data_IF_551086783922
#
_entry.id   IF_551086783922
#
_cell.length_a   1.000
_cell.length_b   1.000
_cell.length_c   1.000
_cell.angle_alpha   90.00
_cell.angle_beta   90.00
_cell.angle_gamma   90.00
#
_symmetry.space_group_name_H-M   'P 1'
#
loop_
_entity.id
_entity.type
_entity.pdbx_description
1 polymer ?
#
# COMPACT_ATOMS: atom_id res chain seq x y z
N UNK A 1 4.94 2.07 11.39
CA UNK A 1 4.04 1.51 9.91
C UNK A 1 4.54 2.29 8.86
N UNK A 2 5.14 1.75 7.76
CA UNK A 2 5.56 2.61 6.74
C UNK A 2 4.40 2.72 5.87
N UNK A 3 4.75 3.89 4.99
CA UNK A 3 3.68 3.78 3.63
C UNK A 3 4.49 3.16 2.30
N UNK A 4 3.41 2.84 1.35
CA UNK A 4 3.65 2.39 0.64
C UNK A 4 2.63 3.28 -0.79
N UNK A 5 3.10 2.76 -2.08
CA UNK A 5 1.58 3.12 -2.87
C UNK A 5 0.75 1.90 -3.82
N UNK A 6 -0.41 2.36 -3.68
CA UNK A 6 -1.57 1.17 -3.85
C UNK A 6 -0.77 0.96 -5.40
N UNK A 7 -0.99 0.22 -6.25
CA UNK A 7 -0.57 -0.59 -7.49
C UNK A 7 -1.71 -0.74 -8.48
N UNK A 8 -3.16 -0.35 -7.77
CA UNK A 8 -3.70 -0.48 -8.51
C UNK A 8 -4.61 1.36 -8.43
N UNK A 9 -4.93 1.75 -7.52
CA UNK A 9 -5.47 3.05 -7.79
C UNK A 9 -4.00 4.35 -7.49
N UNK A 10 -2.87 4.20 -7.27
CA UNK A 10 -1.89 4.87 -7.46
C UNK A 10 -1.56 6.11 -5.59
N UNK A 11 -3.06 5.70 -4.86
CA UNK A 11 -3.04 6.17 -3.54
C UNK A 11 -1.96 5.92 -2.76
N UNK A 12 -1.77 6.67 -1.85
CA UNK A 12 -0.70 6.64 -0.40
C UNK A 12 -1.69 5.63 0.29
N UNK A 13 -1.16 4.33 0.63
CA UNK A 13 -1.72 3.98 2.28
C UNK A 13 -1.02 3.70 3.24
N UNK A 14 -0.90 3.56 4.47
CA UNK A 14 0.18 2.73 5.32
C UNK A 14 0.14 0.98 5.21
N UNK A 15 1.66 0.46 5.35
CA UNK A 15 1.07 -1.07 5.75
C UNK A 15 0.00 -1.56 6.86
N UNK A 16 0.17 -0.78 7.99
CA UNK A 16 -0.93 -1.46 9.07
C UNK A 16 -2.33 -1.32 8.40
N UNK A 17 -2.82 -0.76 7.57
CA UNK A 17 -4.13 -0.63 7.14
C UNK A 17 -4.88 -0.85 5.67
N UNK A 18 -4.03 -1.51 4.71
CA UNK A 18 -4.09 -2.01 3.59
C UNK A 18 -4.15 -3.19 3.33
N UNK A 19 -3.62 -3.60 2.47
CA UNK A 19 -3.32 -4.98 1.60
C UNK A 19 -1.93 -4.91 1.76
N UNK A 20 -1.07 -4.78 2.50
CA UNK A 20 0.68 -5.06 1.86
C UNK A 20 0.93 -6.28 2.29
N UNK A 21 0.80 -6.72 3.49
CA UNK A 21 1.76 -8.07 3.99
C UNK A 21 0.88 -9.24 4.28
N UNK A 22 -0.40 -9.30 3.50
CA UNK A 22 -1.75 -10.33 3.26
C UNK A 22 -1.09 -10.56 1.51
N UNK A 23 -0.71 -9.39 0.84
CA UNK A 23 -0.64 -9.65 -0.39
C UNK A 23 0.51 -11.22 -0.86
N UNK A 24 0.89 -11.70 -0.44
CA UNK A 24 2.19 -13.02 -0.48
C UNK A 24 1.50 -14.54 -0.40
N UNK A 25 0.48 -14.31 0.30
CA UNK A 25 -0.55 -15.12 1.33
C UNK A 25 -1.37 -15.92 -0.44
N UNK A 26 -1.12 -17.37 0.16
CA UNK A 26 -1.86 -17.92 -1.48
C UNK A 26 -3.48 -18.31 -1.21
N UNK A 27 -3.65 -17.88 0.16
CA UNK A 27 -5.45 -17.56 0.38
C UNK A 27 -5.95 -17.14 -0.50
N UNK A 28 -5.21 -16.04 -1.01
CA UNK A 28 -5.76 -14.87 -1.81
C UNK A 28 -6.34 -14.74 -3.40
N UNK A 29 -6.90 -14.34 -4.00
CA UNK A 29 -7.60 -14.49 -5.46
C UNK A 29 -5.92 -13.89 -6.41
N UNK A 30 -5.78 -15.03 -7.71
CA UNK A 30 -4.61 -14.56 -8.02
C UNK A 30 -4.77 -13.23 -8.58
N UNK A 31 -5.80 -12.56 -8.78
CA UNK A 31 -5.69 -10.87 -9.62
C UNK A 31 -4.75 -10.26 -8.27
N UNK A 32 -5.05 -10.44 -6.90
CA UNK A 32 -4.44 -9.37 -6.05
C UNK A 32 -3.21 -9.95 -5.54
N UNK A 33 -2.46 -11.45 -5.93
CA UNK A 33 -1.31 -11.66 -5.11
C UNK A 33 -0.10 -11.25 -5.31
N UNK A 34 0.68 -11.10 -4.63
CA UNK A 34 1.88 -10.13 -4.89
C UNK A 34 1.43 -8.95 -4.73
N UNK A 35 0.54 -8.49 -5.11
CA UNK A 35 0.36 -6.52 -5.05
C UNK A 35 0.09 -5.82 -3.90
N UNK A 36 0.46 -4.91 -3.38
CA UNK A 36 0.48 -3.85 -2.63
C UNK A 36 -0.81 -3.03 -2.81
N UNK A 37 -2.13 -3.43 -2.42
CA UNK A 37 -3.11 -2.62 -2.63
C UNK A 37 -3.52 -2.09 -1.06
N UNK A 38 -3.87 -0.91 -1.71
CA UNK A 38 -5.11 -0.03 -0.96
C UNK A 38 -6.43 -0.92 -0.08
N UNK A 39 -6.47 -0.09 1.72
CA UNK A 39 -7.87 -0.47 2.20
C UNK A 39 -8.65 -0.99 0.65
N UNK A 40 -9.20 0.07 -0.36
CA UNK A 40 -10.22 0.18 -0.97
C UNK A 40 -10.35 -0.48 -2.51
N UNK A 41 -8.77 -1.38 -2.38
CA UNK A 41 -8.79 -1.75 -3.67
C UNK A 41 -8.05 -3.31 -3.21
N UNK A 42 -7.75 -3.79 -1.86
CA UNK A 42 -7.93 -4.71 -1.36
C UNK A 42 -9.12 -5.83 -1.86
N UNK A 43 -9.15 -7.71 -1.58
CA UNK A 43 -10.23 -8.52 -2.24
C UNK A 43 -10.90 -8.11 -0.84
N UNK A 44 -12.32 -8.01 -1.46
CA UNK A 44 -13.81 -7.62 -0.68
C UNK A 44 -13.63 -9.19 0.03
N UNK A 45 -13.18 -10.46 -0.78
CA UNK A 45 -13.69 -11.71 -0.20
C UNK A 45 -12.47 -12.29 -0.48
N UNK A 46 -12.12 -13.17 0.62
CA UNK A 46 -11.26 -14.40 0.37
C UNK A 46 -12.06 -16.03 -0.37
N UNK A 47 -11.24 -16.88 -0.68
CA UNK A 47 -11.05 -18.22 -1.59
C UNK A 47 -12.27 -18.91 -0.63
N UNK A 48 -12.74 -18.54 0.58
CA UNK A 48 -13.25 -19.21 1.19
C UNK A 48 -14.88 -18.68 1.54
N UNK A 49 -15.21 -17.60 0.59
CA UNK A 49 -16.29 -17.11 1.08
C UNK A 49 -16.27 -16.04 1.99
N UNK A 50 -15.53 -15.75 2.62
CA UNK A 50 -15.28 -14.62 3.97
C UNK A 50 -15.04 -13.15 3.42
N UNK A 51 -15.69 -12.24 3.93
CA UNK A 51 -15.38 -11.28 3.70
C UNK A 51 -14.01 -10.62 4.60
N UNK A 52 -13.15 -9.86 4.47
CA UNK A 52 -11.89 -9.28 4.64
C UNK A 52 -11.87 -8.07 5.27
N UNK A 53 -12.50 -7.24 5.19
CA UNK A 53 -12.63 -5.64 5.85
C UNK A 53 -11.86 -4.94 4.90
N UNK A 54 -11.62 -5.27 3.21
CA UNK A 54 -11.13 -4.42 2.06
C UNK A 54 -12.43 -4.48 1.14
N UNK A 55 -12.21 -3.30 0.39
CA UNK A 55 -13.01 -3.14 -0.65
C UNK A 55 -13.40 -1.75 -0.62
N UNK A 56 -13.37 -1.38 0.70
CA UNK A 56 -13.75 0.09 1.20
C UNK A 56 -12.84 0.61 1.63
N UNK A 57 -12.49 2.15 1.76
CA UNK A 57 -11.67 2.86 2.36
C UNK A 57 -11.76 2.88 4.22
N UNK A 58 -10.78 2.72 4.75
CA UNK A 58 -10.94 2.45 6.35
C UNK A 58 -11.23 3.68 7.11
N UNK A 59 -10.99 4.87 6.12
CA UNK A 59 -11.35 6.04 6.48
C UNK A 59 -10.82 6.51 8.12
N UNK A 60 -9.57 6.07 8.42
CA UNK A 60 -8.45 6.21 9.41
C UNK A 60 -7.07 7.15 8.43
N UNK A 61 -7.23 8.13 7.35
CA UNK A 61 -7.00 9.26 6.82
C UNK A 61 -7.37 9.55 5.60
N UNK A 62 -6.89 10.43 5.41
CA UNK A 62 -7.03 10.87 3.98
C UNK A 62 -6.78 10.13 2.76
N UNK A 63 -7.92 9.50 2.00
CA UNK A 63 -7.23 9.00 0.65
C UNK A 63 -6.68 9.67 -0.13
N UNK A 64 -5.62 9.66 -0.95
CA UNK A 64 -5.15 10.81 -1.91
C UNK A 64 -3.78 10.26 -2.63
N UNK A 65 -3.18 10.72 -3.83
CA UNK A 65 -2.35 10.49 -4.74
C UNK A 65 -1.11 9.92 -3.89
N UNK A 66 -0.08 9.51 -4.16
CA UNK A 66 0.97 9.05 -3.93
C UNK A 66 2.16 10.49 -5.00
N UNK A 67 1.59 10.88 -5.77
CA UNK A 67 2.22 11.88 -6.42
C UNK A 67 3.25 13.04 -5.66
N UNK A 68 4.56 12.99 -6.02
CA UNK A 68 4.79 14.21 -5.68
C UNK A 68 5.81 13.25 -3.91
N UNK A 69 5.59 12.07 -3.84
CA UNK A 69 5.94 11.38 -2.90
C UNK A 69 7.86 10.84 -3.54
N UNK A 70 8.55 10.47 -2.45
CA UNK A 70 9.55 10.15 -3.08
C UNK A 70 9.67 8.71 -2.25
N UNK A 71 10.34 7.90 -3.11
CA UNK A 71 10.23 6.15 -3.06
C UNK A 71 11.77 5.85 -2.33
N UNK A 72 11.96 5.32 -1.36
CA UNK A 72 13.37 4.06 -0.40
C UNK A 72 13.60 3.10 -1.39
N UNK A 73 14.91 2.42 -1.12
CA UNK A 73 15.19 1.37 -1.67
C UNK A 73 14.34 0.07 -1.38
N UNK A 74 13.59 0.26 -0.51
CA UNK A 74 12.31 -0.99 0.25
C UNK A 74 11.00 -1.04 -0.49
N UNK A 75 10.82 0.23 -1.21
CA UNK A 75 9.62 0.71 -2.18
C UNK A 75 8.51 1.17 -0.83
N UNK A 76 9.01 1.98 0.05
CA UNK A 76 8.06 2.26 0.90
C UNK A 76 8.34 4.24 0.83
N UNK A 77 7.37 5.06 0.78
CA UNK A 77 7.10 6.29 0.51
C UNK A 77 7.67 7.23 1.36
N UNK A 78 7.58 8.43 1.30
CA UNK A 78 8.75 9.33 2.45
C UNK A 78 8.24 10.94 1.51
N UNK A 79 7.65 11.90 2.46
CA UNK A 79 7.33 13.20 2.35
C UNK A 79 9.01 13.61 1.45
N UNK A 80 8.97 14.53 0.31
CA UNK A 80 9.94 15.15 -0.57
C UNK A 80 10.14 16.17 0.62
N UNK A 81 11.68 16.16 1.24
CA UNK A 81 12.81 17.09 2.03
C UNK A 81 12.33 16.01 3.59
N UNK A 82 11.65 15.61 4.43
CA UNK A 82 11.29 14.99 5.24
C UNK A 82 12.88 14.56 5.74
N UNK A 83 12.84 14.76 7.28
CA UNK A 83 13.85 13.91 7.72
C UNK A 83 14.29 12.53 7.51
N UNK A 84 14.94 11.97 6.60
CA UNK A 84 15.07 10.59 6.54
C UNK A 84 16.13 9.40 8.11
N UNK A 85 16.18 8.59 8.69
CA UNK A 85 16.76 7.35 9.25
C UNK A 85 18.29 7.50 8.12
N UNK A 86 19.33 7.63 8.81
CA UNK A 86 20.80 7.27 8.01
C UNK A 86 20.85 6.10 6.67
N UNK A 87 19.80 4.72 7.31
CA UNK A 87 19.69 3.52 6.59
C UNK A 87 18.89 3.90 5.73
N UNK A 88 17.83 4.62 5.10
CA UNK A 88 17.07 4.85 3.98
C UNK A 88 17.79 6.15 3.41
N UNK A 89 17.67 4.83 1.62
CA UNK A 89 18.21 5.67 0.22
C UNK A 89 16.89 5.94 -0.35
N UNK A 90 17.02 7.36 -1.02
CA UNK A 90 15.39 7.43 -2.02
C UNK A 90 15.97 6.84 -3.23
N UNK A 91 15.62 6.25 -4.32
CA UNK A 91 15.72 5.93 -5.28
C UNK A 91 15.07 5.80 -6.07
N UNK A 92 13.73 6.96 -5.98
CA UNK A 92 13.00 7.39 -7.02
C UNK A 92 11.87 8.85 -6.54
N UNK A 93 11.15 9.22 -7.37
CA UNK A 93 9.95 10.30 -7.39
C UNK A 93 8.39 9.61 -7.47
N UNK A 94 7.48 9.98 -7.22
CA UNK A 94 6.31 9.18 -7.80
C UNK A 94 5.73 10.36 -8.35
N UNK A 95 5.52 10.13 -10.04
CA UNK A 95 5.30 10.69 -10.84
C UNK A 95 3.51 10.67 -11.00
#
# INVERSE_FOLDING_TARGET
MSLYRCESCRCVENTATGFFYGRDDAHWPVEVRGKALCSACGPEMGLDGGKTGFGEWHGRFPRRSATGMVVDQNGFLWSEGGRLPASVRIVGKIE
#
